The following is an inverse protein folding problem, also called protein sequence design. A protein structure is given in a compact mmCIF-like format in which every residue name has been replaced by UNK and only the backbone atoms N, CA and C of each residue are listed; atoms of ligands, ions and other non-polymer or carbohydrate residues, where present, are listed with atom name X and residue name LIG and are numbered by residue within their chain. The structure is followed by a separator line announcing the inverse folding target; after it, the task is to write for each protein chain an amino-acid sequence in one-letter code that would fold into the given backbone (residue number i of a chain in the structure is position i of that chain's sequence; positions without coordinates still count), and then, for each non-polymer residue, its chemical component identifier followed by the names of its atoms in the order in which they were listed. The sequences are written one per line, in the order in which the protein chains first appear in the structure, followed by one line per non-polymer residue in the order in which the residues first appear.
data_IF_326652651010
#
_entry.id   IF_326652651010
#
_cell.length_a   1.000
_cell.length_b   1.000
_cell.length_c   1.000
_cell.angle_alpha   90.00
_cell.angle_beta   90.00
_cell.angle_gamma   90.00
#
_symmetry.space_group_name_H-M   'P 1'
#
loop_
_entity.id
_entity.type
_entity.pdbx_description
1 polymer ?
#
# COMPACT_ATOMS: atom_id res chain seq x y z
N UNK A 1 -28.00 -1.96 -16.82
CA UNK A 1 -28.06 -0.62 -16.13
C UNK A 1 -29.44 0.27 -16.47
N UNK A 2 -30.08 0.44 -17.00
CA UNK A 2 -31.11 0.75 -17.71
C UNK A 2 -31.95 0.05 -16.72
N UNK A 3 -32.48 -1.02 -16.59
CA UNK A 3 -33.32 -2.08 -16.10
C UNK A 3 -33.84 -1.52 -14.19
N UNK A 4 -32.30 -1.46 -13.78
CA UNK A 4 -32.53 -0.95 -12.35
C UNK A 4 -32.79 0.30 -11.98
N UNK A 5 -32.09 1.46 -12.90
CA UNK A 5 -32.65 2.86 -13.06
C UNK A 5 -33.79 2.77 -13.14
N UNK A 6 -34.63 2.36 -14.08
CA UNK A 6 -36.10 2.84 -13.96
C UNK A 6 -36.63 2.06 -13.29
N UNK A 7 -36.31 0.79 -12.77
CA UNK A 7 -37.21 0.40 -11.18
C UNK A 7 -37.05 0.76 -10.27
N UNK A 8 -35.51 1.74 -10.11
CA UNK A 8 -35.29 2.71 -8.28
C UNK A 8 -36.28 3.57 -8.81
N UNK A 9 -35.96 4.65 -10.10
CA UNK A 9 -36.90 5.71 -10.08
C UNK A 9 -38.31 5.52 -10.13
N UNK A 10 -39.29 4.54 -10.31
CA UNK A 10 -40.66 3.61 -10.11
C UNK A 10 -40.45 3.96 -8.52
N UNK A 11 -39.25 2.90 -7.93
CA UNK A 11 -39.65 2.93 -6.41
C UNK A 11 -39.80 4.37 -5.51
N UNK A 12 -38.72 5.33 -6.55
CA UNK A 12 -38.55 6.55 -5.43
C UNK A 12 -39.54 7.45 -5.60
N UNK A 13 -40.58 7.34 -6.70
CA UNK A 13 -41.72 8.03 -7.18
C UNK A 13 -42.90 7.41 -6.28
N UNK A 14 -42.85 6.05 -5.86
CA UNK A 14 -44.33 5.43 -5.47
C UNK A 14 -43.73 4.99 -4.06
N UNK A 15 -42.76 5.31 -3.08
CA UNK A 15 -42.18 5.20 -1.77
C UNK A 15 -42.13 6.28 -1.34
N UNK A 16 -42.54 6.57 0.13
CA UNK A 16 -42.05 7.26 0.94
C UNK A 16 -40.31 7.26 1.28
N UNK A 17 -39.94 8.76 1.77
CA UNK A 17 -38.36 8.19 1.75
C UNK A 17 -37.95 7.30 2.42
N UNK A 18 -37.80 7.36 3.79
CA UNK A 18 -37.73 6.04 4.44
C UNK A 18 -37.86 4.59 4.48
N UNK A 19 -39.11 4.58 3.34
CA UNK A 19 -39.21 2.92 2.92
C UNK A 19 -38.68 2.75 1.86
N UNK A 20 -37.92 3.93 1.03
CA UNK A 20 -37.16 3.83 -0.03
C UNK A 20 -35.71 3.68 0.50
N UNK A 21 -35.54 4.15 1.52
CA UNK A 21 -33.91 4.21 2.02
C UNK A 21 -33.82 2.88 2.64
N UNK A 22 -34.86 1.65 3.50
CA UNK A 22 -34.85 0.67 3.69
C UNK A 22 -34.88 -0.36 2.67
N UNK A 23 -35.84 -0.19 1.82
CA UNK A 23 -35.56 -0.96 0.45
C UNK A 23 -33.71 -1.25 -0.19
N UNK A 24 -33.26 0.02 0.07
CA UNK A 24 -31.83 0.54 -1.00
C UNK A 24 -31.00 -0.35 0.35
N UNK A 25 -30.65 -0.41 1.77
CA UNK A 25 -30.57 -0.75 2.44
C UNK A 25 -30.38 -2.71 2.59
N UNK A 26 -31.52 -2.95 2.25
CA UNK A 26 -31.92 -4.24 2.09
C UNK A 26 -31.13 -4.90 0.78
N UNK A 27 -31.43 -4.41 -0.38
CA UNK A 27 -30.74 -4.69 -1.73
C UNK A 27 -29.16 -4.29 -0.86
N UNK A 28 -28.61 -3.33 -0.72
CA UNK A 28 -27.12 -3.82 -0.21
C UNK A 28 -26.61 -4.97 0.31
N UNK A 29 -27.36 -5.07 1.30
CA UNK A 29 -27.03 -6.32 2.31
C UNK A 29 -27.11 -7.72 1.21
N UNK A 30 -27.64 -7.78 0.56
CA UNK A 30 -27.56 -8.83 -0.11
C UNK A 30 -26.95 -8.56 -1.41
N UNK A 31 -26.82 -7.90 -1.83
CA UNK A 31 -25.46 -7.56 -2.66
C UNK A 31 -24.01 -7.26 -2.35
N UNK A 32 -23.62 -7.15 -1.07
CA UNK A 32 -22.84 -7.17 -0.37
C UNK A 32 -22.78 -8.62 -0.13
N UNK A 33 -23.47 -9.48 0.89
CA UNK A 33 -23.30 -10.81 0.53
C UNK A 33 -23.02 -11.57 -0.42
N UNK A 34 -23.61 -11.44 -1.61
CA UNK A 34 -23.15 -11.96 -3.14
C UNK A 34 -22.22 -11.64 -3.60
N UNK A 35 -21.43 -10.38 -3.15
CA UNK A 35 -20.37 -10.29 -3.39
C UNK A 35 -18.85 -10.68 -2.66
N UNK A 36 -19.21 -11.12 -1.52
CA UNK A 36 -18.17 -11.21 -0.61
C UNK A 36 -17.83 -13.10 -0.84
N UNK A 37 -19.42 -13.93 -1.45
CA UNK A 37 -19.16 -15.01 -1.85
C UNK A 37 -18.24 -15.53 -3.07
N UNK A 38 -18.86 -14.17 -3.85
CA UNK A 38 -18.06 -14.26 -5.21
C UNK A 38 -16.43 -13.96 -5.08
N UNK A 39 -16.21 -12.91 -3.85
CA UNK A 39 -14.66 -12.95 -3.69
C UNK A 39 -13.89 -13.95 -3.29
N UNK A 40 -14.69 -15.05 -1.79
CA UNK A 40 -14.04 -15.79 -1.83
C UNK A 40 -14.48 -17.05 -2.78
N UNK A 41 -15.14 -17.11 -3.52
CA UNK A 41 -15.13 -18.69 -4.36
C UNK A 41 -14.03 -17.95 -5.65
N UNK A 42 -13.54 -16.83 -5.77
CA UNK A 42 -12.82 -16.80 -6.82
C UNK A 42 -11.28 -16.60 -6.66
N UNK A 43 -11.24 -16.46 -4.89
CA UNK A 43 -9.91 -16.64 -4.71
C UNK A 43 -9.25 -17.78 -4.99
N UNK A 44 -10.40 -18.66 -4.28
CA UNK A 44 -10.09 -20.47 -4.21
C UNK A 44 -9.76 -20.89 -5.55
N UNK A 45 -10.08 -20.04 -6.52
CA UNK A 45 -9.78 -20.29 -8.52
C UNK A 45 -8.49 -19.32 -8.65
N UNK A 46 -8.10 -18.65 -8.16
CA UNK A 46 -6.64 -17.90 -8.34
C UNK A 46 -7.22 -17.38 -9.65
N UNK A 47 -8.33 -16.86 -10.04
CA UNK A 47 -8.47 -15.74 -10.86
C UNK A 47 -7.30 -14.38 -11.24
N UNK A 48 -7.36 -14.28 -12.72
CA UNK A 48 -6.61 -12.90 -12.89
C UNK A 48 -6.68 -11.80 -12.18
N UNK A 49 -5.35 -10.64 -11.75
CA UNK A 49 -5.53 -9.76 -11.25
C UNK A 49 -7.06 -8.81 -11.67
N UNK A 50 -6.96 -8.75 -12.91
CA UNK A 50 -7.97 -7.75 -13.70
C UNK A 50 -9.53 -8.15 -13.59
N UNK A 51 -9.50 -9.32 -13.15
CA UNK A 51 -11.00 -9.63 -12.64
C UNK A 51 -11.09 -8.54 -11.24
N UNK A 52 -10.82 -9.10 -10.30
CA UNK A 52 -10.46 -8.47 -8.85
C UNK A 52 -10.33 -6.97 -9.09
N UNK A 53 -9.57 -6.31 -10.02
CA UNK A 53 -9.73 -5.01 -10.30
C UNK A 53 -10.85 -4.22 -10.70
N UNK A 54 -11.84 -5.10 -12.05
CA UNK A 54 -12.93 -5.03 -12.27
C UNK A 54 -14.46 -4.80 -11.07
N UNK A 55 -14.15 -6.02 -10.05
CA UNK A 55 -15.04 -6.31 -9.07
C UNK A 55 -14.53 -4.86 -8.24
N UNK A 56 -13.63 -4.43 -7.64
CA UNK A 56 -13.38 -3.40 -6.79
C UNK A 56 -13.83 -2.15 -8.04
N UNK A 57 -13.83 -1.82 -8.74
CA UNK A 57 -14.02 -0.73 -9.69
C UNK A 57 -16.14 -0.49 -9.55
N UNK A 58 -16.93 -2.13 -9.73
CA UNK A 58 -18.02 -2.44 -9.33
C UNK A 58 -18.46 -2.53 -7.92
N UNK A 59 -17.43 -2.78 -7.13
CA UNK A 59 -18.16 -2.33 -5.77
C UNK A 59 -17.96 -0.99 -5.48
N UNK A 60 -16.91 0.16 -6.20
CA UNK A 60 -17.21 1.48 -6.21
C UNK A 60 -18.22 1.89 -6.90
N UNK A 61 -18.97 1.55 -7.83
CA UNK A 61 -20.01 2.10 -8.32
C UNK A 61 -20.92 1.98 -7.76
N UNK A 62 -21.09 0.14 -6.58
CA UNK A 62 -22.00 0.19 -5.62
C UNK A 62 -22.26 0.63 -4.73
N UNK A 63 -21.19 1.42 -3.91
CA UNK A 63 -21.13 2.42 -3.14
C UNK A 63 -21.51 3.66 -3.45
N UNK A 64 -21.69 4.31 -4.45
CA UNK A 64 -21.39 5.70 -5.12
C UNK A 64 -22.91 5.45 -5.39
N UNK A 65 -23.38 4.68 -6.09
CA UNK A 65 -25.02 4.49 -6.55
C UNK A 65 -26.21 4.36 -5.01
N UNK A 66 -25.67 3.17 -4.20
CA UNK A 66 -26.41 3.02 -2.98
C UNK A 66 -26.47 3.96 -1.91
N UNK A 67 -25.20 4.06 -1.46
CA UNK A 67 -24.92 5.27 -0.17
C UNK A 67 -24.88 6.92 -0.82
N UNK A 68 -25.70 7.26 -1.11
CA UNK A 68 -25.38 9.27 -1.08
C UNK A 68 -25.05 9.05 0.27
N UNK A 69 -24.59 10.78 0.19
CA UNK A 69 -23.89 11.18 1.14
C UNK A 69 -24.92 12.10 2.42
N UNK A 70 -25.98 11.47 2.71
CA UNK A 70 -26.95 11.62 3.77
C UNK A 70 -27.16 10.34 4.01
N UNK A 71 -26.84 9.13 3.86
CA UNK A 71 -26.95 8.02 4.11
C UNK A 71 -26.00 7.17 5.05
N UNK A 72 -24.62 8.16 4.71
CA UNK A 72 -23.56 7.20 5.12
C UNK A 72 -22.93 7.64 6.45
N UNK A 73 -24.39 8.48 7.08
CA UNK A 73 -23.90 9.02 8.86
C UNK A 73 -24.85 7.61 9.50
N UNK A 74 -25.68 7.19 8.60
CA UNK A 74 -26.64 5.84 9.20
C UNK A 74 -25.65 4.44 9.02
N UNK A 75 -24.51 4.48 8.55
CA UNK A 75 -23.69 3.26 8.78
C UNK A 75 -23.24 2.64 10.27
N UNK A 76 -23.55 1.98 10.11
CA UNK A 76 -22.69 1.36 11.71
C UNK A 76 -20.99 1.05 11.91
N UNK A 77 -20.58 1.14 12.56
CA UNK A 77 -18.53 1.77 12.72
C UNK A 77 -18.54 -0.20 11.60
N UNK A 78 -19.34 -1.52 12.20
CA UNK A 78 -19.00 -2.37 11.46
C UNK A 78 -18.97 -2.53 9.90
N UNK A 79 -20.09 -1.79 10.06
CA UNK A 79 -19.87 -1.68 8.19
C UNK A 79 -19.15 -1.29 7.08
N UNK A 80 -18.45 -0.09 7.91
CA UNK A 80 -17.84 0.41 7.77
C UNK A 80 -16.14 -0.21 7.40
N UNK A 81 -15.51 -1.27 8.78
CA UNK A 81 -15.03 -2.01 8.71
C UNK A 81 -14.71 -3.27 7.65
N UNK A 82 -16.12 -3.99 7.81
CA UNK A 82 -16.40 -4.70 6.61
C UNK A 82 -15.65 -4.28 5.31
N UNK A 83 -16.27 -3.16 4.85
CA UNK A 83 -16.33 -2.79 3.71
C UNK A 83 -14.73 -2.46 3.29
N UNK A 84 -14.33 -1.80 4.03
CA UNK A 84 -12.75 -1.39 4.26
C UNK A 84 -11.82 -2.82 4.14
N UNK A 85 -12.34 -3.54 4.64
CA UNK A 85 -11.84 -5.20 4.28
C UNK A 85 -11.79 -5.52 3.19
N UNK A 86 -12.76 -5.75 2.67
CA UNK A 86 -13.26 -5.89 1.30
C UNK A 86 -12.42 -5.18 0.15
N UNK A 87 -12.58 -4.18 0.62
CA UNK A 87 -11.80 -3.25 -0.35
C UNK A 87 -10.46 -3.53 -0.44
N UNK A 88 -9.74 -3.79 0.34
CA UNK A 88 -8.33 -3.80 0.68
C UNK A 88 -7.98 -5.36 0.11
N UNK A 89 -9.08 -5.94 0.50
CA UNK A 89 -8.39 -7.63 -0.22
C UNK A 89 -8.79 -7.52 -1.79
N UNK A 90 -9.92 -6.72 -2.43
CA UNK A 90 -9.91 -6.65 -3.60
C UNK A 90 -8.76 -5.96 -4.13
N UNK A 91 -8.19 -4.72 -3.43
CA UNK A 91 -7.20 -4.10 -3.82
C UNK A 91 -5.46 -4.94 -3.97
N UNK A 92 -5.82 -5.49 -2.76
CA UNK A 92 -4.20 -6.84 -2.90
C UNK A 92 -4.34 -7.92 -4.36
N UNK A 93 -5.49 -8.50 -3.97
CA UNK A 93 -6.13 -9.10 -5.44
C UNK A 93 -6.16 -9.14 -7.13
N UNK A 94 -6.04 -7.48 -6.63
CA UNK A 94 -6.33 -6.89 -7.98
C UNK A 94 -5.05 -6.29 -8.53
N UNK A 95 -3.87 -5.87 -7.78
CA UNK A 95 -2.47 -6.03 -8.15
C UNK A 95 -1.97 -7.15 -8.84
N UNK A 96 -1.19 -6.77 -9.79
CA UNK A 96 0.06 -7.01 -10.68
C UNK A 96 0.81 -7.88 -9.62
N UNK A 97 1.55 -9.02 -9.51
CA UNK A 97 2.84 -9.09 -9.05
C UNK A 97 4.20 -8.09 -8.49
N UNK A 98 4.37 -6.97 -9.55
CA UNK A 98 4.94 -6.33 -9.73
C UNK A 98 4.26 -5.05 -9.09
N UNK A 99 3.27 -4.39 -8.94
CA UNK A 99 2.94 -3.37 -8.62
C UNK A 99 2.57 -3.97 -6.67
N UNK A 100 2.28 -5.37 -6.28
CA UNK A 100 2.56 -5.71 -4.96
C UNK A 100 4.05 -5.70 -4.45
N UNK A 101 4.76 -6.04 -4.63
CA UNK A 101 6.40 -5.67 -4.86
C UNK A 101 6.38 -4.11 -4.53
N UNK A 102 6.36 -3.45 -5.26
CA UNK A 102 6.42 -1.79 -5.48
C UNK A 102 5.34 -1.58 -3.95
N UNK A 103 4.52 -2.18 -4.08
CA UNK A 103 3.85 -1.55 -2.46
C UNK A 103 4.48 -1.99 -1.07
N UNK A 104 5.03 -3.41 -1.01
CA UNK A 104 5.92 -3.64 0.17
C UNK A 104 6.83 -2.77 0.01
N UNK A 105 7.42 -2.36 -0.76
CA UNK A 105 8.81 -1.52 -0.55
C UNK A 105 8.39 -0.23 -0.05
N UNK A 106 6.99 0.32 -0.81
CA UNK A 106 6.54 1.76 0.06
C UNK A 106 6.03 1.83 1.71
N UNK A 107 5.03 0.36 2.10
CA UNK A 107 5.10 0.46 3.11
C UNK A 107 6.37 0.50 4.31
N UNK A 108 6.99 -0.51 3.98
CA UNK A 108 8.45 -0.94 3.85
C UNK A 108 8.95 0.70 4.84
N UNK A 109 8.96 1.76 3.49
CA UNK A 109 9.46 2.90 3.79
C UNK A 109 7.93 3.98 4.77
N UNK A 110 7.04 3.82 4.73
CA UNK A 110 6.13 4.35 5.43
C UNK A 110 6.56 4.04 7.02
N UNK A 111 7.07 2.37 7.49
CA UNK A 111 7.38 1.83 8.77
C UNK A 111 8.13 2.45 9.13
N UNK A 112 9.02 2.83 8.39
CA UNK A 112 10.82 3.38 8.71
C UNK A 112 10.42 5.20 9.24
N UNK A 113 9.62 5.87 8.31
CA UNK A 113 9.02 7.58 8.54
C UNK A 113 8.28 7.48 10.15
N UNK A 114 7.38 5.89 10.38
CA UNK A 114 6.74 6.15 11.80
C UNK A 114 7.59 5.80 12.76
N UNK A 115 8.72 5.44 12.40
CA UNK A 115 9.92 4.67 13.94
C UNK A 115 10.36 6.39 14.58
N UNK A 116 10.15 6.22 15.89
CA UNK A 116 10.75 7.63 16.46
C UNK A 116 12.60 7.19 16.33
N UNK A 117 13.50 8.09 16.80
CA UNK A 117 14.50 7.89 16.83
C UNK A 117 14.92 6.99 18.02
N UNK A 118 14.70 7.08 18.76
CA UNK A 118 14.38 5.87 20.21
C UNK A 118 14.38 4.51 19.79
N UNK A 119 13.67 4.39 18.99
CA UNK A 119 13.91 2.59 19.01
C UNK A 119 14.63 2.03 17.87
N UNK A 120 15.24 3.10 17.46
CA UNK A 120 16.63 2.81 16.27
C UNK A 120 17.68 1.78 16.77
N UNK A 121 17.46 0.41 16.69
CA UNK A 121 18.32 -1.25 17.21
C UNK A 121 19.60 -0.31 16.43
N UNK A 122 19.79 -0.61 15.26
CA UNK A 122 20.91 -0.21 14.62
C UNK A 122 21.72 0.70 14.09
N UNK A 123 21.48 2.36 14.32
CA UNK A 123 21.63 2.98 14.45
C UNK A 123 20.91 4.49 13.24
N UNK A 124 21.46 4.75 12.60
CA UNK A 124 20.70 5.76 11.67
C UNK A 124 21.88 6.17 10.57
N UNK A 125 21.17 5.77 9.13
CA UNK A 125 22.18 6.06 8.15
C UNK A 125 21.05 7.54 7.16
N UNK A 126 21.67 8.59 7.18
CA UNK A 126 21.85 9.62 6.15
C UNK A 126 21.61 9.58 5.15
N UNK A 127 21.00 9.25 3.63
CA UNK A 127 21.21 9.09 2.58
C UNK A 127 20.59 10.57 1.83
N UNK A 128 21.21 10.92 0.75
CA UNK A 128 20.75 12.03 -0.48
C UNK A 128 19.93 11.19 -1.28
N UNK A 129 19.17 11.34 -1.99
CA UNK A 129 18.82 10.90 -3.24
C UNK A 129 18.12 12.06 -4.15
N UNK A 130 18.76 12.32 -5.58
CA UNK A 130 18.29 13.16 -6.07
C UNK A 130 18.23 12.46 -7.66
N UNK A 131 17.38 12.54 -8.78
CA UNK A 131 16.96 12.70 -9.67
C UNK A 131 17.72 13.57 -11.17
N UNK A 132 18.47 13.81 -11.31
CA UNK A 132 18.66 14.38 -12.48
C UNK A 132 18.41 14.29 -14.19
N UNK A 133 17.56 14.27 -14.56
CA UNK A 133 16.86 13.62 -16.12
C UNK A 133 16.79 11.98 -15.98
N UNK A 134 17.34 11.48 -16.34
CA UNK A 134 17.59 9.92 -16.33
C UNK A 134 18.36 9.50 -15.54
N UNK A 135 19.37 10.51 -14.92
CA UNK A 135 20.64 9.74 -14.15
C UNK A 135 20.24 10.23 -12.69
N UNK A 136 20.10 9.37 -11.57
CA UNK A 136 20.03 9.17 -10.38
C UNK A 136 21.87 9.09 -9.61
N UNK A 137 21.10 10.16 -8.40
CA UNK A 137 22.30 10.88 -7.58
C UNK A 137 22.49 10.37 -6.36
N UNK A 138 23.30 9.59 -6.08
CA UNK A 138 23.64 9.18 -4.46
C UNK A 138 24.30 9.54 -4.07
N UNK A 139 24.02 9.90 -3.03
CA UNK A 139 25.09 10.63 -1.64
C UNK A 139 24.85 9.94 -0.54
N UNK A 140 25.50 9.15 0.04
CA UNK A 140 25.98 8.53 1.52
C UNK A 140 26.71 9.58 2.27
N UNK A 141 25.92 10.06 3.26
CA UNK A 141 26.22 11.32 3.85
C UNK A 141 27.05 10.79 5.29
N UNK A 142 26.52 9.77 5.98
CA UNK A 142 27.36 9.51 7.58
C UNK A 142 26.16 8.76 7.96
N UNK A 143 26.41 7.88 9.11
CA UNK A 143 25.49 6.90 9.98
C UNK A 143 26.36 7.49 11.27
N UNK A 144 25.13 7.44 12.11
CA UNK A 144 25.07 7.55 13.77
C UNK A 144 24.78 6.44 14.49
N UNK A 145 25.18 6.43 15.77
CA UNK A 145 24.46 5.84 16.75
C UNK A 145 24.85 4.07 16.56
N UNK A 146 25.66 3.50 15.46
CA UNK A 146 25.65 2.53 14.72
C UNK A 146 25.88 1.66 16.18
N UNK A 147 24.69 0.20 16.37
CA UNK A 147 25.37 -0.86 16.86
C UNK A 147 26.81 -1.30 17.07
N UNK A 148 27.19 -1.52 18.15
CA UNK A 148 28.81 -1.86 18.12
C UNK A 148 28.81 -3.41 18.00
N UNK A 149 29.54 -4.05 16.50
CA UNK A 149 29.32 -5.66 16.56
C UNK A 149 31.13 -6.25 16.94
N UNK A 150 31.57 -5.69 16.45
CA UNK A 150 33.09 -6.06 17.54
C UNK A 150 33.24 -6.10 18.85
N UNK A 151 34.29 -6.76 19.44
CA UNK A 151 34.56 -7.22 20.54
C UNK A 151 35.49 -6.16 21.27
N UNK A 152 35.89 -5.29 20.57
CA UNK A 152 36.09 -3.60 21.24
C UNK A 152 34.91 -3.15 21.06
N UNK A 153 33.85 -3.09 21.35
CA UNK A 153 32.90 -2.16 21.21
C UNK A 153 33.10 -0.92 20.15
N UNK A 154 33.26 -0.86 18.98
CA UNK A 154 33.83 -0.65 17.93
C UNK A 154 33.06 -1.11 16.47
N UNK A 155 33.03 -0.52 15.67
CA UNK A 155 32.60 -0.87 14.44
C UNK A 155 33.67 -0.49 13.05
N UNK A 156 33.61 -1.73 12.41
CA UNK A 156 34.24 -1.18 10.90
C UNK A 156 33.11 -1.01 10.11
N UNK A 157 32.52 -0.04 9.58
CA UNK A 157 30.93 0.32 8.74
C UNK A 157 31.48 0.53 7.87
N UNK A 158 30.42 -0.07 6.40
CA UNK A 158 30.62 0.25 5.15
C UNK A 158 28.79 0.78 4.28
N UNK A 159 28.95 1.18 4.05
CA UNK A 159 27.49 1.17 2.77
C UNK A 159 27.39 0.18 1.86
N UNK A 160 26.70 -0.15 1.48
CA UNK A 160 26.20 -0.68 0.09
C UNK A 160 24.79 -0.91 -0.47
N UNK A 161 24.84 -0.02 -1.54
CA UNK A 161 23.62 -0.08 -2.43
C UNK A 161 22.96 -0.94 -3.26
N UNK A 162 21.62 -1.47 -3.19
CA UNK A 162 20.91 -2.78 -4.11
C UNK A 162 19.81 -1.74 -4.64
N UNK A 163 19.43 -2.00 -5.77
CA UNK A 163 18.25 -1.96 -6.19
C UNK A 163 17.65 -2.92 -6.26
N UNK A 164 16.40 -2.39 -5.58
CA UNK A 164 14.81 -3.58 -5.48
C UNK A 164 13.72 -3.07 -6.24
N UNK A 165 13.58 -4.27 -6.90
CA UNK A 165 13.23 -5.47 -7.09
C UNK A 165 14.78 -5.94 -7.78
N UNK A 166 15.95 -7.15 -7.32
CA UNK A 166 16.99 -7.13 -7.96
C UNK A 166 16.84 -7.63 -9.43
N UNK A 167 15.72 -8.85 -9.73
CA UNK A 167 15.88 -9.06 -10.91
C UNK A 167 15.34 -8.06 -11.65
N UNK A 168 14.73 -6.60 -11.55
CA UNK A 168 15.08 -6.03 -12.71
C UNK A 168 16.33 -5.31 -13.13
N UNK A 169 17.16 -5.14 -11.98
CA UNK A 169 18.25 -4.50 -12.01
C UNK A 169 18.97 -5.20 -12.05
N UNK A 170 19.41 -6.24 -12.59
CA UNK A 170 20.56 -7.29 -13.19
C UNK A 170 21.19 -6.68 -14.28
N UNK A 171 22.41 -6.67 -13.70
CA UNK A 171 23.99 -6.17 -14.15
C UNK A 171 23.87 -4.40 -13.79
N UNK A 172 23.11 -3.69 -13.02
CA UNK A 172 23.18 -2.63 -12.72
C UNK A 172 24.27 -2.99 -11.43
N UNK A 173 25.66 -1.76 -11.02
CA UNK A 173 26.64 -2.13 -10.34
C UNK A 173 26.15 -1.46 -8.99
N UNK A 174 26.59 -2.67 -7.67
CA UNK A 174 26.42 -2.35 -6.13
C UNK A 174 27.38 -1.25 -5.63
N UNK A 175 27.21 0.08 -5.61
CA UNK A 175 28.20 0.46 -5.57
C UNK A 175 28.27 0.20 -4.06
N UNK A 176 29.79 0.52 -3.49
CA UNK A 176 29.92 0.48 -1.84
C UNK A 176 30.80 1.54 -1.76
N UNK A 177 30.86 1.93 -0.32
CA UNK A 177 31.59 3.10 -0.14
C UNK A 177 32.55 2.53 0.80
N UNK A 178 33.70 2.81 1.11
CA UNK A 178 35.00 3.22 1.59
C UNK A 178 34.28 2.63 3.22
N UNK A 179 35.13 1.65 3.81
CA UNK A 179 35.17 0.80 5.34
C UNK A 179 35.80 1.94 6.28
N UNK A 180 35.15 2.80 6.79
CA UNK A 180 35.39 3.33 8.01
C UNK A 180 35.87 2.82 9.10
N UNK A 181 37.35 2.82 9.71
CA UNK A 181 37.74 2.09 10.69
C UNK A 181 37.14 2.47 12.29
N UNK A 182 36.91 1.57 13.32
CA UNK A 182 36.88 1.82 14.63
C UNK A 182 35.98 2.88 15.02
N UNK A 183 34.75 3.20 14.13
CA UNK A 183 34.03 4.30 14.48
C UNK A 183 32.71 3.88 14.41
N UNK A 184 31.60 4.24 15.55
CA UNK A 184 30.23 4.09 15.30
C UNK A 184 29.31 5.38 14.71
N UNK A 185 29.87 6.24 14.39
CA UNK A 185 29.68 7.38 13.94
C UNK A 185 30.47 8.02 12.09
N UNK A 186 30.43 7.32 11.24
CA UNK A 186 31.41 6.92 9.80
C UNK A 186 30.87 8.45 9.46
N UNK A 187 31.68 9.11 8.69
CA UNK A 187 31.61 10.46 7.72
C UNK A 187 31.64 9.61 6.08
N UNK A 188 30.97 9.31 5.95
CA UNK A 188 31.41 8.67 3.94
C UNK A 188 31.67 9.71 2.94
N UNK A 189 30.49 11.01 3.07
CA UNK A 189 30.60 11.51 1.65
C UNK A 189 30.82 11.17 0.75
N UNK A 190 30.26 9.89 0.41
CA UNK A 190 30.40 9.26 -0.78
C UNK A 190 29.34 9.28 -1.92
N UNK A 191 29.58 10.48 -3.04
CA UNK A 191 28.86 10.54 -4.43
C UNK A 191 28.61 9.02 -5.34
N UNK A 192 27.18 8.31 -5.44
CA UNK A 192 27.53 7.31 -6.64
C UNK A 192 26.60 8.01 -7.54
N UNK A 193 26.70 8.20 -8.80
CA UNK A 193 25.85 8.44 -10.24
C UNK A 193 26.06 7.14 -11.12
N UNK A 194 24.72 7.29 -11.39
CA UNK A 194 24.05 5.92 -11.86
C UNK A 194 22.34 6.05 -13.38
#
# INVERSE_FOLDING_TARGET
MLYMEESLSVLNGELNEVNFERVLDAIWAELTTVLYDLIQSNLDKRRPPSFFANLRDTLHLMVANFKTAENRESETAADKETLAHIERLLQLHGYETTDLIHQYYLDRLQEQNRKDATALTYGVLTVQCFFRGNVLELEIVNARNLKPMDGNGLCDPFVRVHFLPEERFIGVAKPKTQCQSKTLFPLFDEKFVM
#
